data_IF_202885286287
#
_entry.id   IF_202885286287
#
_cell.length_a   1.000
_cell.length_b   1.000
_cell.length_c   1.000
_cell.angle_alpha   90.00
_cell.angle_beta   90.00
_cell.angle_gamma   90.00
#
_symmetry.space_group_name_H-M   'P 1'
#
loop_
_entity.id
_entity.type
_entity.pdbx_description
1 polymer ?
#
# COMPACT_ATOMS: atom_id res chain seq x y z
N UNK A 1 -60.60 -20.43 -22.14
CA UNK A 1 -60.29 -21.43 -21.05
C UNK A 1 -58.93 -21.30 -20.96
N UNK A 2 -58.26 -20.41 -20.26
CA UNK A 2 -57.11 -19.71 -19.66
C UNK A 2 -56.08 -21.03 -18.75
N UNK A 3 -55.19 -20.80 -19.09
CA UNK A 3 -54.49 -21.83 -18.94
C UNK A 3 -53.15 -21.36 -18.04
N UNK A 4 -52.94 -20.55 -16.94
CA UNK A 4 -52.07 -19.92 -16.40
C UNK A 4 -50.86 -20.69 -15.92
N UNK A 5 -49.60 -20.62 -16.76
CA UNK A 5 -48.43 -21.55 -16.67
C UNK A 5 -47.28 -20.17 -15.47
N UNK A 6 -47.62 -20.78 -14.10
CA UNK A 6 -47.04 -20.47 -13.07
C UNK A 6 -45.44 -20.23 -13.17
N UNK A 7 -44.35 -19.54 -13.30
CA UNK A 7 -42.86 -19.39 -13.32
C UNK A 7 -42.47 -20.19 -11.77
N UNK A 8 -41.82 -21.05 -11.88
CA UNK A 8 -41.18 -21.09 -10.37
C UNK A 8 -40.08 -20.65 -10.34
N UNK A 9 -39.81 -19.22 -9.67
CA UNK A 9 -37.85 -18.64 -9.50
C UNK A 9 -37.03 -20.06 -8.58
N UNK A 10 -36.89 -20.28 -9.90
CA UNK A 10 -35.28 -20.79 -9.42
C UNK A 10 -34.08 -19.84 -9.03
N UNK A 11 -34.13 -19.23 -8.00
CA UNK A 11 -32.76 -18.43 -7.08
C UNK A 11 -31.39 -19.54 -7.32
N UNK A 12 -30.82 -20.00 -8.98
CA UNK A 12 -29.69 -20.29 -8.50
C UNK A 12 -28.88 -19.33 -8.22
N UNK A 13 -28.41 -19.37 -6.71
CA UNK A 13 -26.93 -18.30 -6.66
C UNK A 13 -26.00 -18.72 -7.41
N UNK A 14 -25.62 -17.31 -8.34
CA UNK A 14 -24.78 -17.36 -9.40
C UNK A 14 -23.65 -16.84 -8.36
N UNK A 15 -22.50 -17.77 -8.17
CA UNK A 15 -21.28 -18.06 -7.91
C UNK A 15 -20.21 -17.93 -8.65
N UNK A 16 -20.51 -16.34 -9.91
CA UNK A 16 -19.49 -16.08 -10.42
C UNK A 16 -18.67 -15.15 -9.28
N UNK A 17 -17.51 -15.66 -9.05
CA UNK A 17 -16.11 -15.75 -8.51
C UNK A 17 -15.84 -14.03 -9.06
N UNK A 18 -16.49 -12.79 -8.23
CA UNK A 18 -15.67 -11.43 -8.48
C UNK A 18 -14.24 -11.26 -9.36
N UNK A 19 -14.01 -10.91 -10.74
CA UNK A 19 -13.50 -10.58 -11.18
C UNK A 19 -12.30 -9.81 -10.80
N UNK A 20 -11.04 -9.56 -11.10
CA UNK A 20 -10.00 -8.78 -10.14
C UNK A 20 -10.36 -7.43 -10.28
N UNK A 21 -10.40 -7.16 -8.50
CA UNK A 21 -10.55 -5.61 -8.44
C UNK A 21 -9.34 -5.00 -8.91
N UNK A 22 -9.52 -3.73 -9.78
CA UNK A 22 -8.77 -2.48 -9.76
C UNK A 22 -8.15 -1.96 -9.22
N UNK A 23 -7.36 -1.54 -8.29
CA UNK A 23 -6.60 -0.57 -7.38
C UNK A 23 -7.17 1.03 -8.02
N UNK A 24 -7.57 1.61 -6.67
CA UNK A 24 -8.58 2.80 -6.53
C UNK A 24 -7.70 3.56 -5.24
N UNK A 25 -6.81 4.70 -5.18
CA UNK A 25 -6.34 5.18 -4.22
C UNK A 25 -7.56 5.89 -2.90
N UNK A 26 -8.57 5.84 -4.01
CA UNK A 26 -9.49 6.71 -2.82
C UNK A 26 -10.50 5.34 -2.12
N UNK A 27 -10.65 4.36 -2.89
CA UNK A 27 -11.12 3.04 -2.38
C UNK A 27 -9.83 2.67 -0.85
N UNK A 28 -9.10 2.48 -0.85
CA UNK A 28 -8.16 2.44 -0.17
C UNK A 28 -8.57 3.48 0.81
N UNK A 29 -8.57 4.73 0.62
CA UNK A 29 -8.71 5.98 1.61
C UNK A 29 -9.83 5.43 2.63
N UNK A 30 -11.00 5.10 1.76
CA UNK A 30 -12.04 4.74 2.37
C UNK A 30 -11.86 3.30 3.50
N UNK A 31 -10.95 2.07 2.94
CA UNK A 31 -10.65 1.65 3.65
C UNK A 31 -10.44 1.46 4.80
N UNK A 32 -8.91 2.46 4.87
CA UNK A 32 -8.48 2.94 6.03
C UNK A 32 -9.22 3.60 7.04
N UNK A 33 -9.92 4.63 6.41
CA UNK A 33 -10.96 5.08 7.58
C UNK A 33 -11.77 4.21 8.01
N UNK A 34 -12.42 3.21 7.44
CA UNK A 34 -13.82 2.16 7.63
C UNK A 34 -12.87 1.31 8.71
N UNK A 35 -11.70 1.23 8.59
CA UNK A 35 -10.67 0.26 9.35
C UNK A 35 -10.77 0.95 10.55
N UNK A 36 -10.37 2.21 10.62
CA UNK A 36 -10.01 2.95 12.25
C UNK A 36 -11.85 2.87 12.80
N UNK A 37 -12.38 3.44 12.55
CA UNK A 37 -14.03 3.48 12.88
C UNK A 37 -15.22 2.50 13.70
N UNK A 38 -14.58 1.26 12.86
CA UNK A 38 -15.29 0.07 12.95
C UNK A 38 -16.79 0.49 12.19
N UNK A 39 -17.34 1.47 11.23
CA UNK A 39 -18.14 1.64 11.09
C UNK A 39 -18.59 1.28 9.16
N UNK A 40 -19.75 0.98 8.70
CA UNK A 40 -19.25 1.02 7.78
C UNK A 40 -19.51 2.63 6.93
N UNK A 41 -18.62 2.74 6.35
CA UNK A 41 -19.01 4.40 5.96
C UNK A 41 -19.60 4.74 5.09
N UNK A 42 -21.12 5.40 5.23
CA UNK A 42 -21.96 6.00 4.59
C UNK A 42 -21.52 6.76 3.84
N UNK A 43 -22.20 6.25 2.15
CA UNK A 43 -21.20 6.55 1.17
C UNK A 43 -21.47 8.19 0.49
N UNK A 44 -21.99 9.10 1.44
CA UNK A 44 -22.42 10.16 0.76
C UNK A 44 -22.39 11.49 1.44
N UNK A 45 -21.15 11.65 2.01
CA UNK A 45 -20.13 12.69 2.78
C UNK A 45 -19.59 12.96 1.59
N UNK A 46 -19.32 14.24 0.80
CA UNK A 46 -18.37 14.16 -0.38
C UNK A 46 -17.14 14.88 -0.45
N UNK A 47 -15.91 14.66 1.20
CA UNK A 47 -15.19 14.96 1.71
C UNK A 47 -14.49 13.70 1.93
N UNK A 48 -13.26 13.54 1.81
CA UNK A 48 -12.40 12.26 1.80
C UNK A 48 -12.22 12.59 3.31
N UNK A 49 -11.91 11.39 4.55
CA UNK A 49 -11.73 11.43 5.60
C UNK A 49 -10.41 12.16 6.33
N UNK A 50 -9.86 12.54 6.79
CA UNK A 50 -8.68 13.04 7.26
C UNK A 50 -7.89 11.78 7.58
N UNK A 51 -6.70 11.43 6.97
CA UNK A 51 -5.87 10.64 7.62
C UNK A 51 -5.15 11.01 8.87
N UNK A 52 -4.67 10.21 9.84
CA UNK A 52 -3.76 10.81 10.66
C UNK A 52 -3.13 10.03 11.28
N UNK A 53 -1.84 10.40 11.91
CA UNK A 53 -0.67 9.16 12.82
C UNK A 53 0.28 9.15 11.67
N UNK A 54 1.11 7.92 11.86
CA UNK A 54 2.13 7.97 11.67
C UNK A 54 1.87 6.40 10.06
N UNK A 55 2.71 6.88 9.16
CA UNK A 55 2.63 5.49 8.25
C UNK A 55 4.19 5.11 8.15
N UNK A 56 4.19 3.96 8.44
CA UNK A 56 5.72 2.97 7.92
C UNK A 56 5.58 2.23 6.29
N UNK A 57 6.57 3.35 5.37
CA UNK A 57 7.15 2.38 4.36
C UNK A 57 8.31 1.84 4.61
N UNK A 58 7.90 0.36 4.67
CA UNK A 58 8.95 -0.52 4.89
C UNK A 58 9.62 -1.44 3.70
N UNK A 59 10.69 -1.25 3.60
CA UNK A 59 11.39 -1.88 1.89
C UNK A 59 12.46 -2.45 2.70
N UNK A 60 13.16 -3.08 1.54
CA UNK A 60 15.15 -3.19 1.67
C UNK A 60 15.81 -1.65 1.50
N UNK A 61 15.47 -0.71 1.44
CA UNK A 61 15.89 0.60 1.07
C UNK A 61 16.06 0.76 -0.24
N UNK A 62 15.40 0.30 -1.53
CA UNK A 62 15.93 0.16 -2.88
C UNK A 62 15.20 1.84 -3.43
N UNK A 63 15.61 1.92 -4.30
CA UNK A 63 15.12 3.83 -4.47
C UNK A 63 13.82 3.13 -5.35
N UNK A 64 13.40 2.03 -6.06
CA UNK A 64 12.37 2.08 -6.70
C UNK A 64 11.47 1.44 -5.89
N UNK A 65 11.59 0.82 -4.76
CA UNK A 65 10.55 0.00 -3.22
C UNK A 65 10.60 1.47 -3.00
N UNK A 66 11.19 2.23 -2.42
CA UNK A 66 11.14 3.35 -1.89
C UNK A 66 10.11 4.68 -2.65
N UNK A 67 9.99 4.67 -3.69
CA UNK A 67 9.52 5.39 -4.69
C UNK A 67 7.83 5.12 -4.34
N UNK A 68 7.36 3.14 -4.66
CA UNK A 68 6.34 2.75 -4.63
C UNK A 68 5.28 3.09 -3.18
N UNK A 69 6.17 2.81 -2.14
CA UNK A 69 5.48 3.02 -1.14
C UNK A 69 5.44 4.35 -0.42
N UNK A 70 6.30 5.30 -0.75
CA UNK A 70 6.00 6.78 -0.86
C UNK A 70 4.94 7.24 -1.86
N UNK A 71 5.01 6.75 -2.86
CA UNK A 71 3.47 7.40 -3.75
C UNK A 71 2.60 6.70 -3.52
N UNK A 72 2.41 5.55 -2.62
CA UNK A 72 0.91 5.19 -2.17
C UNK A 72 1.00 5.37 -1.25
N UNK A 73 1.53 5.96 0.02
CA UNK A 73 1.48 6.67 0.92
C UNK A 73 0.78 8.39 1.09
N UNK A 74 1.33 8.99 0.14
CA UNK A 74 1.43 10.77 -0.75
C UNK A 74 -0.27 10.37 -0.97
N UNK A 75 -0.41 9.13 -1.73
CA UNK A 75 -1.87 9.23 -2.43
C UNK A 75 -3.29 9.41 -1.47
N UNK A 76 -2.33 8.73 -0.15
CA UNK A 76 -3.73 8.56 0.57
C UNK A 76 -3.52 9.67 1.87
N UNK A 77 -2.73 10.53 1.89
CA UNK A 77 -2.88 12.06 2.55
C UNK A 77 -1.49 12.07 3.51
N UNK A 78 -0.62 10.64 3.20
CA UNK A 78 0.27 11.09 4.16
C UNK A 78 1.67 11.93 3.86
N UNK A 79 2.36 13.22 4.20
CA UNK A 79 3.40 13.30 3.45
C UNK A 79 5.08 13.03 4.51
N UNK A 80 5.66 12.95 4.09
CA UNK A 80 7.33 12.87 4.30
C UNK A 80 7.20 13.38 5.56
N UNK A 81 7.69 12.80 6.30
CA UNK A 81 8.57 12.89 7.70
C UNK A 81 9.79 14.00 7.78
N UNK A 82 9.98 14.90 7.42
CA UNK A 82 11.05 15.87 7.69
C UNK A 82 11.49 16.33 8.75
N UNK A 83 13.19 15.71 8.90
CA UNK A 83 13.93 15.46 9.78
C UNK A 83 12.98 15.62 11.36
N UNK A 84 13.61 14.72 11.68
CA UNK A 84 13.16 14.19 13.40
C UNK A 84 13.68 15.59 14.49
N UNK A 85 13.83 16.69 14.07
CA UNK A 85 14.15 17.58 15.15
C UNK A 85 13.29 18.87 15.12
N UNK A 86 12.09 18.82 14.52
CA UNK A 86 10.96 19.85 14.39
C UNK A 86 9.66 19.63 15.29
N UNK A 87 10.19 20.06 16.81
CA UNK A 87 9.08 19.56 17.74
C UNK A 87 7.58 20.06 17.11
N UNK A 88 7.15 20.23 16.41
CA UNK A 88 5.78 20.53 15.62
C UNK A 88 5.23 19.67 15.06
N UNK A 89 5.89 18.67 14.64
CA UNK A 89 5.96 17.18 14.14
C UNK A 89 5.07 16.23 15.09
N UNK A 90 5.15 16.43 16.33
CA UNK A 90 4.95 15.85 17.56
C UNK A 90 3.32 15.72 17.87
N UNK A 91 2.76 16.44 16.89
CA UNK A 91 0.89 16.39 17.06
C UNK A 91 0.35 14.84 16.34
N UNK A 92 -0.20 14.13 17.20
CA UNK A 92 -1.01 13.05 17.01
C UNK A 92 -2.20 13.61 15.76
N UNK A 93 -2.29 14.48 15.41
CA UNK A 93 -2.88 14.89 14.19
C UNK A 93 -2.64 14.89 12.83
N UNK A 94 -0.91 15.14 12.68
CA UNK A 94 -0.74 14.96 11.36
C UNK A 94 -0.38 13.65 11.02
N UNK A 95 -0.67 13.69 9.46
CA UNK A 95 -0.50 12.17 8.73
C UNK A 95 0.92 12.17 7.84
N UNK A 96 1.85 11.56 8.76
CA UNK A 96 3.18 11.47 8.37
C UNK A 96 3.96 10.17 7.76
N UNK A 97 4.52 10.16 6.69
CA UNK A 97 5.35 8.62 6.31
C UNK A 97 7.09 8.77 6.39
N UNK A 98 7.31 7.48 7.30
CA UNK A 98 8.79 7.54 7.25
C UNK A 98 9.50 5.96 6.30
N UNK A 99 10.56 5.94 5.95
CA UNK A 99 11.04 4.93 6.02
C UNK A 99 11.74 3.90 6.43
N UNK A 100 11.24 2.44 6.87
CA UNK A 100 11.96 1.81 7.78
C UNK A 100 12.50 0.91 6.57
N UNK A 101 14.05 0.89 6.46
CA UNK A 101 14.92 -0.20 6.16
C UNK A 101 14.85 -1.76 6.91
N UNK A 102 14.28 -2.47 6.61
CA UNK A 102 14.46 -3.92 6.92
C UNK A 102 15.53 -5.12 6.10
N UNK A 103 16.00 -5.59 6.57
CA UNK A 103 16.74 -7.17 6.07
C UNK A 103 16.44 -8.05 6.89
N UNK A 104 15.88 -9.04 5.92
CA UNK A 104 16.02 -10.42 7.24
C UNK A 104 17.45 -11.30 7.42
N UNK A 105 17.60 -11.70 8.18
CA UNK A 105 18.72 -12.28 8.94
C UNK A 105 19.49 -13.67 8.58
N UNK A 106 20.63 -14.17 8.64
CA UNK A 106 20.88 -15.45 8.34
C UNK A 106 19.99 -16.80 8.91
N UNK A 107 19.30 -17.80 9.28
CA UNK A 107 19.45 -17.95 7.70
C UNK A 107 17.67 -17.60 6.57
N UNK A 108 16.94 -16.94 6.95
CA UNK A 108 16.10 -16.51 6.80
C UNK A 108 15.50 -15.77 5.59
N UNK A 109 16.53 -15.32 4.97
CA UNK A 109 16.80 -14.62 4.08
C UNK A 109 16.56 -15.21 2.18
N UNK A 110 16.60 -16.81 2.20
CA UNK A 110 16.84 -18.18 1.41
C UNK A 110 15.85 -19.31 2.02
N UNK A 111 14.87 -18.67 3.25
CA UNK A 111 14.19 -19.85 3.25
C UNK A 111 12.37 -18.97 2.31
N UNK A 112 11.56 -20.10 2.05
CA UNK A 112 10.85 -20.11 1.69
C UNK A 112 9.65 -19.58 2.91
N UNK A 113 8.74 -18.58 2.21
CA UNK A 113 7.84 -18.06 3.44
C UNK A 113 7.13 -18.94 4.08
N UNK A 114 6.77 -19.95 3.49
CA UNK A 114 5.98 -21.00 4.61
C UNK A 114 6.89 -21.35 5.94
N UNK A 115 7.94 -21.03 5.84
CA UNK A 115 8.94 -22.10 7.04
C UNK A 115 9.50 -20.73 7.63
N UNK A 116 9.19 -19.44 7.18
CA UNK A 116 9.81 -18.43 8.49
C UNK A 116 8.89 -17.79 9.13
N UNK A 117 8.98 -17.68 10.58
CA UNK A 117 7.87 -17.51 11.65
C UNK A 117 7.56 -15.95 11.55
N UNK A 118 6.64 -15.78 11.73
CA UNK A 118 6.23 -13.69 11.61
C UNK A 118 6.81 -13.34 13.29
N UNK A 119 7.68 -12.97 13.19
CA UNK A 119 8.55 -12.51 14.38
C UNK A 119 9.28 -11.43 13.85
N UNK A 120 9.58 -10.72 14.61
CA UNK A 120 10.57 -9.53 14.41
C UNK A 120 11.93 -10.19 14.64
N UNK A 121 11.98 -11.13 15.47
CA UNK A 121 13.30 -11.77 15.90
C UNK A 121 13.98 -12.46 13.99
N UNK A 122 13.46 -12.99 12.88
CA UNK A 122 13.54 -12.93 11.84
C UNK A 122 14.72 -11.91 11.15
N UNK A 123 14.59 -10.62 11.51
CA UNK A 123 15.45 -9.73 10.69
C UNK A 123 16.73 -9.25 11.34
N UNK A 124 17.57 -8.18 10.87
CA UNK A 124 18.79 -7.99 11.85
C UNK A 124 18.85 -7.32 12.71
N UNK A 125 17.46 -6.25 12.56
CA UNK A 125 17.22 -5.19 13.49
C UNK A 125 15.85 -5.01 14.54
N UNK A 126 15.65 -6.42 15.01
CA UNK A 126 14.15 -6.26 14.94
C UNK A 126 13.61 -5.08 15.77
N UNK A 127 14.19 -4.58 16.57
CA UNK A 127 14.32 -3.46 17.36
C UNK A 127 13.64 -2.09 16.84
N UNK A 128 14.12 -1.67 15.20
CA UNK A 128 13.03 -0.67 14.55
C UNK A 128 11.32 -1.23 14.35
N UNK A 129 10.86 -2.50 15.03
CA UNK A 129 9.65 -2.64 14.71
C UNK A 129 8.90 -2.29 16.15
N UNK A 130 9.82 -2.20 17.18
CA UNK A 130 9.60 -1.80 18.30
C UNK A 130 9.35 0.57 18.44
N UNK A 131 9.66 0.67 17.42
CA UNK A 131 10.10 2.50 17.82
C UNK A 131 8.49 2.97 17.95
N UNK A 132 8.61 4.15 18.54
CA UNK A 132 7.42 4.77 19.17
C UNK A 132 7.31 6.32 18.26
N UNK A 133 6.19 6.84 17.82
CA UNK A 133 4.82 6.06 18.15
C UNK A 133 4.50 4.74 17.31
N UNK A 134 3.67 3.68 17.15
CA UNK A 134 3.85 3.24 16.99
C UNK A 134 3.02 3.31 15.34
N UNK A 135 2.63 2.45 13.83
CA UNK A 135 2.44 3.02 12.88
C UNK A 135 0.99 2.41 13.13
N UNK A 136 -0.03 3.63 11.85
CA UNK A 136 -1.66 3.40 11.66
C UNK A 136 -1.67 2.48 10.69
N UNK A 137 -0.85 3.31 9.52
CA UNK A 137 -0.97 2.21 8.31
C UNK A 137 0.67 1.85 7.93
N UNK A 138 0.94 0.69 7.31
CA UNK A 138 2.21 -0.20 6.76
C UNK A 138 2.06 -0.56 5.16
N UNK A 139 2.84 0.38 4.74
CA UNK A 139 3.12 0.21 3.57
C UNK A 139 4.52 -0.63 3.02
N UNK A 140 3.83 -1.89 2.66
CA UNK A 140 5.57 -2.82 2.77
C UNK A 140 5.13 -3.22 1.19
N UNK A 141 6.94 -2.97 0.69
CA UNK A 141 7.17 -3.40 -0.71
C UNK A 141 8.58 -4.63 -0.93
N UNK A 142 8.41 -5.80 -1.42
CA UNK A 142 9.12 -6.46 -2.12
C UNK A 142 9.22 -7.36 -0.86
N UNK A 143 10.17 -8.61 -0.88
CA UNK A 143 10.37 -9.64 -0.04
C UNK A 143 11.05 -9.44 1.61
N UNK A 144 11.26 -8.04 1.73
CA UNK A 144 11.71 -8.03 2.89
C UNK A 144 11.05 -7.13 3.89
N UNK A 145 10.02 -6.84 3.43
CA UNK A 145 8.74 -5.98 3.91
C UNK A 145 7.30 -6.44 4.51
N UNK A 146 7.63 -8.47 3.90
CA UNK A 146 6.47 -9.40 4.01
C UNK A 146 6.20 -9.26 5.72
N UNK A 147 7.62 -10.32 6.21
CA UNK A 147 7.76 -10.82 7.05
C UNK A 147 7.39 -9.46 8.62
N UNK A 148 8.19 -8.08 8.54
CA UNK A 148 7.76 -7.04 8.94
C UNK A 148 6.42 -6.72 9.11
N UNK A 149 5.94 -6.68 8.05
CA UNK A 149 4.30 -6.24 7.84
C UNK A 149 3.47 -7.20 8.68
N UNK A 150 3.53 -8.47 8.53
CA UNK A 150 2.82 -9.65 8.69
C UNK A 150 3.23 -9.93 10.71
N UNK A 151 4.17 -9.37 10.96
CA UNK A 151 4.25 -9.14 12.39
C UNK A 151 3.50 -7.90 13.04
N UNK A 152 4.00 -6.86 12.72
CA UNK A 152 3.33 -5.54 13.15
C UNK A 152 1.67 -5.80 12.96
N UNK A 153 1.07 -6.54 11.93
CA UNK A 153 -0.68 -7.09 11.83
C UNK A 153 -1.01 -8.12 13.27
N UNK A 154 -0.32 -9.14 13.28
CA UNK A 154 -0.24 -9.65 13.98
C UNK A 154 -0.15 -9.33 16.00
N UNK A 155 0.78 -8.17 15.81
CA UNK A 155 1.14 -7.19 17.14
C UNK A 155 0.13 -6.61 17.27
N UNK A 156 -0.77 -5.80 16.54
CA UNK A 156 -1.24 -4.44 16.68
C UNK A 156 -2.55 -4.40 16.08
N UNK A 157 -2.75 -5.74 15.40
CA UNK A 157 -4.52 -6.40 15.03
C UNK A 157 -5.13 -5.30 14.22
N UNK A 158 -6.16 -4.27 14.70
CA UNK A 158 -7.01 -3.45 14.39
C UNK A 158 -6.13 -2.58 14.29
N UNK A 159 -5.38 -1.64 15.20
CA UNK A 159 -4.72 -0.83 15.19
C UNK A 159 -4.21 -0.26 14.13
N UNK A 160 -3.42 -1.47 13.27
CA UNK A 160 -2.72 -1.32 12.26
C UNK A 160 -3.60 -1.55 10.89
N UNK A 161 -3.60 -0.67 9.68
CA UNK A 161 -3.94 -0.97 8.31
C UNK A 161 -2.83 -1.43 7.37
N UNK A 162 -2.98 -2.59 6.84
CA UNK A 162 -1.42 -3.25 6.30
C UNK A 162 -1.56 -3.15 4.82
N UNK A 163 -1.07 -3.11 3.89
CA UNK A 163 -0.68 -2.84 2.58
C UNK A 163 0.49 -3.57 1.98
N UNK A 164 0.61 -4.75 1.04
CA UNK A 164 1.72 -5.17 0.68
C UNK A 164 1.57 -4.56 -1.25
N UNK A 165 2.86 -4.17 -1.52
CA UNK A 165 2.93 -3.63 -2.71
C UNK A 165 4.27 -5.08 -3.30
N UNK A 166 3.32 -5.26 -4.39
CA UNK A 166 4.03 -6.59 -5.64
C UNK A 166 3.43 -7.42 -4.76
N UNK A 167 3.71 -9.54 -5.68
CA UNK A 167 3.04 -10.32 -5.09
C UNK A 167 4.16 -10.82 -3.82
N UNK A 168 3.44 -11.11 -2.90
CA UNK A 168 4.15 -11.22 -1.82
C UNK A 168 4.99 -12.51 -1.44
N UNK A 169 3.94 -13.93 -2.39
CA UNK A 169 4.69 -14.81 -2.75
C UNK A 169 4.46 -16.14 -1.57
N UNK A 170 3.11 -15.63 -0.85
CA UNK A 170 2.84 -16.26 0.30
C UNK A 170 1.45 -15.99 0.48
N UNK A 171 0.58 -16.99 1.59
CA UNK A 171 -1.00 -16.17 1.77
C UNK A 171 -1.23 -14.95 1.97
N UNK A 172 -1.95 -14.47 1.30
CA UNK A 172 -2.39 -13.09 1.42
C UNK A 172 -3.25 -12.34 2.50
N UNK A 173 -3.62 -13.79 3.28
CA UNK A 173 -4.88 -13.34 4.20
C UNK A 173 -4.56 -12.59 5.03
N UNK A 174 -2.78 -12.42 5.65
CA UNK A 174 -2.00 -12.05 6.54
C UNK A 174 -2.28 -10.26 6.47
N UNK A 175 -2.59 -9.72 5.35
CA UNK A 175 -2.93 -8.65 5.29
C UNK A 175 -3.85 -8.01 4.52
N UNK A 176 -4.43 -6.47 5.12
CA UNK A 176 -5.74 -6.22 5.16
C UNK A 176 -5.84 -5.57 3.08
N UNK A 177 -5.18 -5.75 2.50
CA UNK A 177 -5.02 -5.53 1.15
C UNK A 177 -3.50 -5.63 0.36
N UNK A 178 -3.38 -6.16 -0.83
CA UNK A 178 -2.21 -6.58 -1.18
C UNK A 178 -2.55 -5.55 -2.99
N UNK A 179 -1.33 -5.40 -3.55
CA UNK A 179 -1.52 -4.26 -4.61
C UNK A 179 0.12 -5.32 -5.52
N UNK A 180 -1.04 -5.91 -6.68
CA UNK A 180 -0.54 -6.68 -7.75
C UNK A 180 0.05 -6.05 -8.86
N UNK A 181 0.73 -5.97 -9.80
CA UNK A 181 1.17 -5.47 -10.99
C UNK A 181 -0.01 -6.45 -11.79
N UNK A 182 -1.01 -6.24 -12.91
CA UNK A 182 -1.55 -6.85 -13.53
C UNK A 182 -0.94 -7.84 -14.43
N UNK A 183 0.31 -7.78 -14.55
CA UNK A 183 0.94 -9.16 -15.11
C UNK A 183 1.87 -9.76 -14.33
N UNK A 184 1.42 -9.90 -13.08
CA UNK A 184 2.00 -10.76 -12.14
C UNK A 184 0.73 -11.76 -11.82
N UNK A 185 1.16 -13.25 -11.40
CA UNK A 185 0.09 -13.78 -11.16
C UNK A 185 -0.68 -14.09 -9.95
N UNK A 186 -0.29 -13.42 -8.53
CA UNK A 186 -0.88 -13.63 -7.46
C UNK A 186 -2.29 -13.10 -7.62
N UNK A 187 -3.32 -13.92 -6.68
CA UNK A 187 -4.86 -13.30 -6.80
C UNK A 187 -5.25 -13.48 -5.53
N UNK A 188 -6.24 -13.18 -5.25
CA UNK A 188 -6.79 -13.40 -3.45
C UNK A 188 -7.92 -12.19 -3.08
N UNK A 189 -8.91 -12.73 -2.95
CA UNK A 189 -9.87 -11.73 -2.28
C UNK A 189 -9.80 -10.51 -1.44
N UNK A 190 -8.54 -10.49 -1.08
CA UNK A 190 -7.88 -8.98 -0.70
C UNK A 190 -6.97 -8.10 -1.51
N UNK A 191 -6.73 -8.92 -3.24
CA UNK A 191 -5.85 -8.68 -3.77
C UNK A 191 -6.49 -7.61 -5.00
N UNK A 192 -5.69 -6.66 -5.04
CA UNK A 192 -6.09 -5.44 -6.18
C UNK A 192 -4.96 -4.95 -7.66
N UNK A 193 -5.14 -5.19 -8.49
CA UNK A 193 -4.94 -4.96 -9.17
C UNK A 193 -4.65 -3.63 -9.60
N UNK A 194 -2.58 -3.35 -9.85
CA UNK A 194 -2.03 -2.15 -10.66
C UNK A 194 -1.93 -2.50 -11.91
N UNK A 195 -2.07 -1.43 -13.18
CA UNK A 195 -2.03 -1.29 -14.49
C UNK A 195 -0.11 -1.06 -14.61
N UNK A 196 0.53 -0.49 -13.69
CA UNK A 196 2.25 -0.80 -13.76
C UNK A 196 2.31 -0.58 -12.31
N UNK A 197 3.56 -0.36 -12.03
CA UNK A 197 4.08 -0.18 -10.61
C UNK A 197 4.31 1.30 -10.14
N UNK A 198 3.51 1.28 -9.06
CA UNK A 198 3.48 2.86 -8.25
C UNK A 198 4.97 3.42 -8.07
N UNK A 199 4.32 5.00 -8.38
CA UNK A 199 5.35 5.68 -8.00
C UNK A 199 4.35 6.60 -7.18
N UNK A 200 5.89 7.77 -7.03
CA UNK A 200 5.33 9.19 -6.86
C UNK A 200 5.20 10.62 -7.35
N UNK A 201 5.41 9.96 -9.18
CA UNK A 201 5.39 10.84 -9.92
C UNK A 201 3.96 11.56 -10.34
N UNK A 202 3.74 12.66 -10.00
CA UNK A 202 2.12 13.24 -10.67
C UNK A 202 2.03 14.25 -11.98
N UNK A 203 1.18 14.42 -12.64
CA UNK A 203 1.35 15.06 -13.22
C UNK A 203 1.69 16.32 -13.39
N UNK A 204 1.76 17.10 -11.76
CA UNK A 204 2.04 18.62 -11.45
C UNK A 204 3.23 18.45 -11.51
N UNK A 205 4.02 17.32 -10.62
CA UNK A 205 5.39 17.23 -10.75
C UNK A 205 6.05 16.97 -12.06
N UNK A 206 5.54 16.61 -12.91
CA UNK A 206 5.63 16.76 -14.07
C UNK A 206 5.87 17.96 -14.92
N UNK A 207 4.96 19.11 -14.88
CA UNK A 207 4.29 20.02 -15.51
C UNK A 207 5.99 21.07 -14.50
N UNK A 208 6.08 21.14 -13.24
CA UNK A 208 6.95 21.65 -12.52
C UNK A 208 8.34 21.25 -13.05
N UNK A 209 9.04 20.33 -13.06
CA UNK A 209 9.86 19.58 -13.69
C UNK A 209 10.45 20.50 -15.22
N UNK A 210 9.00 20.52 -16.14
CA UNK A 210 9.11 20.68 -17.43
C UNK A 210 10.05 22.54 -17.35
N UNK A 211 9.71 22.94 -16.33
CA UNK A 211 9.90 24.76 -16.35
C UNK A 211 11.36 24.78 -15.13
N UNK A 212 12.36 23.76 -15.32
CA UNK A 212 13.63 23.96 -14.31
C UNK A 212 14.79 24.29 -16.32
N UNK A 213 15.44 24.75 -15.04
CA UNK A 213 16.86 25.01 -16.18
C UNK A 213 17.20 24.28 -16.93
N UNK A 214 17.31 22.75 -15.74
CA UNK A 214 17.85 21.37 -16.59
C UNK A 214 16.89 20.84 -17.72
N UNK A 215 15.85 21.23 -17.56
CA UNK A 215 14.58 20.78 -18.76
C UNK A 215 15.13 21.36 -19.86
N UNK A 216 15.33 22.64 -19.72
CA UNK A 216 15.31 23.60 -20.86
C UNK A 216 16.43 23.15 -21.22
N UNK A 217 17.43 22.88 -21.03
CA UNK A 217 18.92 22.47 -21.25
C UNK A 217 19.29 20.91 -22.51
N UNK A 218 17.85 20.16 -21.94
CA UNK A 218 17.59 18.78 -22.50
C UNK A 218 16.49 18.91 -23.77
N UNK A 219 15.99 19.99 -24.33
CA UNK A 219 14.62 20.37 -25.09
C UNK A 219 15.63 20.93 -26.90
N UNK A 220 16.46 20.41 -27.30
CA UNK A 220 16.50 20.97 -28.75
C UNK A 220 15.62 20.68 -29.41
N UNK A 221 14.67 21.71 -29.69
CA UNK A 221 13.94 22.18 -30.90
C UNK A 221 13.81 22.07 -32.28
N UNK A 222 15.02 21.05 -32.73
CA UNK A 222 15.25 20.54 -34.18
C UNK A 222 15.31 19.28 -33.92
N UNK A 223 15.44 18.38 -32.61
CA UNK A 223 15.26 17.25 -32.09
C UNK A 223 14.61 16.38 -31.39
N UNK A 224 14.28 15.05 -31.88
CA UNK A 224 12.74 14.48 -30.96
C UNK A 224 13.84 14.00 -29.58
N UNK A 225 13.44 14.49 -28.43
CA UNK A 225 13.98 13.76 -27.28
C UNK A 225 13.36 12.06 -27.24
N UNK A 226 14.35 11.05 -27.38
CA UNK A 226 14.10 10.07 -26.79
C UNK A 226 14.98 9.55 -25.49
N UNK A 227 14.08 9.28 -24.49
CA UNK A 227 14.59 8.57 -23.38
C UNK A 227 15.02 7.57 -23.74
N UNK A 228 16.03 6.84 -23.21
CA UNK A 228 16.40 5.09 -23.07
C UNK A 228 16.73 4.59 -21.66
#
# INVERSE_FOLDING_TARGET
MDGEFSQSDSNLADGRAAGPKGFDALSMHRRLAAHRDGTHVNSHAGGAPAVTGRCWCISKGMAGMNSQTAGLASAVGYEPLENADDDRVSTATSATYEFINTRMAFPWKFLPFSMIPRSGRVLKQPEVLEASPQPRLVVSCGRHGVIPALYLKKKLGREVFTVHIQDPKCDTSGFDMVLIPKHDSGRGPNVYLTMGALHKVTPEKLEAARHTPAAAQLVDPTRPLVSV
#
